data_IF_561936849867
#
_entry.id   IF_561936849867
#
_cell.length_a   1.000
_cell.length_b   1.000
_cell.length_c   1.000
_cell.angle_alpha   90.00
_cell.angle_beta   90.00
_cell.angle_gamma   90.00
#
_symmetry.space_group_name_H-M   'P 1'
#
loop_
_entity.id
_entity.type
_entity.pdbx_description
1 polymer ?
#
# COMPACT_ATOMS: atom_id res chain seq x y z
N UNK A 1 6.18 21.66 11.04
CA UNK A 1 5.09 22.11 9.96
C UNK A 1 4.49 20.93 9.10
N UNK A 2 3.54 20.58 9.55
CA UNK A 2 2.84 18.91 8.86
C UNK A 2 1.65 19.29 8.82
N UNK A 3 0.68 20.45 8.33
CA UNK A 3 -0.74 20.20 7.84
C UNK A 3 -1.00 19.44 6.53
N UNK A 4 -2.26 18.99 7.13
CA UNK A 4 -2.66 18.35 5.54
C UNK A 4 -2.59 18.81 4.00
N UNK A 5 -1.64 17.59 3.73
CA UNK A 5 -1.20 18.16 2.27
C UNK A 5 -2.25 17.18 1.47
N UNK A 6 -3.07 17.26 -0.08
CA UNK A 6 -3.67 16.58 -0.58
C UNK A 6 -3.04 15.39 -1.47
N UNK A 7 -2.39 13.90 -1.09
CA UNK A 7 -1.39 13.48 -2.36
C UNK A 7 -1.89 13.95 -3.21
N UNK A 8 -0.62 13.85 -4.12
CA UNK A 8 -0.04 13.89 -5.44
C UNK A 8 -0.62 13.05 -6.29
N UNK A 9 -0.93 12.19 -5.98
CA UNK A 9 -1.73 10.61 -6.12
C UNK A 9 -2.86 10.16 -5.87
N UNK A 10 -3.79 9.26 -6.88
CA UNK A 10 -4.38 8.68 -6.09
C UNK A 10 -4.31 7.10 -5.29
N UNK A 11 -4.59 7.11 -4.23
CA UNK A 11 -4.43 6.30 -3.09
C UNK A 11 -6.03 4.91 -3.04
N UNK A 12 -4.89 3.94 -3.39
CA UNK A 12 -6.29 2.93 -2.91
C UNK A 12 -6.38 2.38 -1.62
N UNK A 13 -6.60 2.24 -0.67
CA UNK A 13 -6.11 1.57 0.58
C UNK A 13 -7.81 0.33 0.39
N UNK A 14 -7.39 -0.89 1.20
CA UNK A 14 -8.03 -2.09 1.41
C UNK A 14 -7.39 -3.39 2.20
N UNK A 15 -7.95 -3.97 2.92
CA UNK A 15 -7.58 -5.24 3.73
C UNK A 15 -8.60 -6.36 3.63
N UNK A 16 -7.49 -7.35 3.29
CA UNK A 16 -8.86 -8.42 2.46
C UNK A 16 -8.44 -9.60 3.86
N UNK A 17 -9.33 -10.31 3.92
CA UNK A 17 -9.03 -11.29 4.90
C UNK A 17 -9.15 -12.66 3.73
N UNK A 18 -7.88 -13.46 3.70
CA UNK A 18 -7.88 -15.15 3.04
C UNK A 18 -8.07 -14.50 1.40
N UNK A 19 -7.21 -13.88 1.43
CA UNK A 19 -7.05 -12.94 -0.64
C UNK A 19 -5.70 -13.81 -0.64
N UNK A 20 -5.79 -14.46 -1.26
CA UNK A 20 -4.62 -15.00 -2.38
C UNK A 20 -3.76 -13.47 -2.73
N UNK A 21 -2.56 -13.12 -2.23
CA UNK A 21 -1.89 -12.48 -2.61
C UNK A 21 -1.37 -12.01 -4.18
N UNK A 22 -1.00 -13.25 -4.35
CA UNK A 22 -0.81 -13.38 -6.04
C UNK A 22 -1.73 -13.40 -6.99
N UNK A 23 -3.03 -13.76 -6.63
CA UNK A 23 -4.11 -13.23 -7.61
C UNK A 23 -4.51 -12.04 -7.06
N UNK A 24 -4.60 -11.28 -6.50
CA UNK A 24 -5.05 -9.93 -6.09
C UNK A 24 -3.60 -9.14 -6.82
N UNK A 25 -2.90 -9.21 -7.18
CA UNK A 25 -1.54 -8.89 -7.51
C UNK A 25 -2.13 -8.54 -9.44
N UNK A 26 -2.01 -10.17 -9.55
CA UNK A 26 -2.40 -10.61 -11.36
C UNK A 26 -3.63 -9.64 -11.67
N UNK A 27 -4.65 -9.48 -10.98
CA UNK A 27 -5.45 -9.06 -11.16
C UNK A 27 -5.59 -7.47 -11.25
N UNK A 28 -4.54 -7.13 -10.68
CA UNK A 28 -4.03 -5.25 -10.68
C UNK A 28 -3.37 -5.21 -11.88
N UNK A 29 -2.07 -6.18 -11.74
CA UNK A 29 -1.24 -5.99 -13.01
C UNK A 29 -2.44 -5.97 -14.46
N UNK A 30 -3.87 -6.95 -14.85
CA UNK A 30 -4.36 -7.26 -15.93
C UNK A 30 -5.31 -5.31 -16.24
N UNK A 31 -5.35 -4.67 -15.07
CA UNK A 31 -6.28 -3.50 -15.33
C UNK A 31 -5.60 -2.59 -15.99
N UNK A 32 -6.68 -1.77 -17.06
CA UNK A 32 -6.39 -1.07 -18.31
C UNK A 32 -5.89 0.04 -17.63
N UNK A 33 -4.19 0.75 -16.55
CA UNK A 33 -3.44 1.30 -16.32
C UNK A 33 -3.67 2.49 -17.41
N UNK A 34 -4.00 3.54 -17.46
CA UNK A 34 -3.57 4.47 -17.63
C UNK A 34 -2.28 5.28 -18.15
N UNK A 35 -1.32 4.80 -16.88
CA UNK A 35 -0.08 5.19 -16.53
C UNK A 35 0.64 3.88 -15.85
N UNK A 36 0.83 2.61 -16.48
CA UNK A 36 1.25 1.55 -16.14
C UNK A 36 2.42 1.57 -14.99
N UNK A 37 3.37 2.61 -15.70
CA UNK A 37 4.77 2.73 -15.12
C UNK A 37 4.86 3.69 -13.35
N UNK A 38 3.35 4.35 -13.97
CA UNK A 38 3.34 5.27 -12.12
C UNK A 38 2.79 4.35 -11.25
N UNK A 39 2.34 2.81 -11.59
CA UNK A 39 1.46 2.34 -10.71
C UNK A 39 2.84 1.63 -9.50
N UNK A 40 2.36 1.62 -8.17
CA UNK A 40 3.13 1.29 -7.04
C UNK A 40 2.18 0.37 -6.22
N UNK A 41 2.44 -0.66 -6.09
CA UNK A 41 1.52 -1.54 -4.95
C UNK A 41 2.12 -1.79 -3.79
N UNK A 42 1.55 -1.60 -2.56
CA UNK A 42 1.95 -2.10 -1.12
C UNK A 42 1.26 -2.89 -0.84
N UNK A 43 1.82 -4.10 -0.54
CA UNK A 43 0.72 -5.03 0.19
C UNK A 43 1.78 -5.92 0.96
N UNK A 44 0.82 -6.15 2.48
CA UNK A 44 1.25 -7.18 3.47
C UNK A 44 0.59 -8.09 3.32
N UNK A 45 1.25 -9.07 3.41
CA UNK A 45 0.12 -10.88 3.86
C UNK A 45 0.20 -10.33 5.48
N UNK A 46 -0.79 -11.05 5.65
CA UNK A 46 -1.52 -11.23 6.97
C UNK A 46 -0.84 -12.27 8.20
N UNK A 47 0.06 -12.57 7.63
CA UNK A 47 1.27 -13.66 7.97
C UNK A 47 2.98 -12.53 8.55
N UNK A 48 2.88 -11.69 7.87
CA UNK A 48 3.82 -10.63 7.72
C UNK A 48 3.55 -9.56 8.46
N UNK A 49 4.89 -8.87 9.08
CA UNK A 49 4.97 -7.63 9.64
C UNK A 49 5.24 -6.62 8.75
N UNK A 50 5.39 -6.65 7.42
CA UNK A 50 6.22 -5.50 6.78
C UNK A 50 5.15 -5.76 5.64
N UNK A 51 5.21 -4.57 4.71
CA UNK A 51 4.51 -4.11 3.47
C UNK A 51 6.10 -4.48 2.39
N UNK A 52 5.18 -5.41 1.57
CA UNK A 52 6.36 -4.97 0.15
C UNK A 52 5.79 -4.32 -1.06
N UNK A 53 7.22 -3.83 -1.89
CA UNK A 53 6.45 -2.59 -2.49
C UNK A 53 6.88 -3.57 -3.77
N UNK A 54 5.74 -3.54 -4.77
CA UNK A 54 5.81 -3.69 -6.49
C UNK A 54 5.40 -2.99 -7.42
N UNK A 55 6.26 -3.14 -8.50
CA UNK A 55 5.76 -1.97 -9.74
C UNK A 55 5.58 -2.85 -10.65
N UNK A 56 4.68 -2.27 -11.83
CA UNK A 56 4.46 -3.04 -12.78
C UNK A 56 5.24 -3.03 -13.65
N UNK A 57 6.03 -3.97 -14.29
CA UNK A 57 6.97 -3.84 -15.71
C UNK A 57 6.84 -5.08 -16.29
N UNK A 58 6.77 -4.52 -17.58
CA UNK A 58 6.30 -5.64 -19.05
C UNK A 58 5.23 -6.45 -18.38
N UNK A 59 4.14 -5.66 -18.25
CA UNK A 59 2.50 -6.21 -17.90
C UNK A 59 2.40 -7.26 -16.42
N UNK A 60 3.42 -7.36 -15.85
CA UNK A 60 3.57 -7.76 -14.66
C UNK A 60 4.16 -7.20 -12.78
N UNK A 61 3.72 -7.51 -12.15
CA UNK A 61 3.84 -6.50 -10.59
C UNK A 61 5.12 -7.28 -10.30
N UNK A 62 6.25 -6.54 -10.46
CA UNK A 62 7.73 -7.03 -10.00
C UNK A 62 7.99 -6.32 -8.57
N UNK A 63 8.49 -7.34 -7.38
CA UNK A 63 8.72 -6.83 -5.98
C UNK A 63 10.29 -6.17 -6.38
N UNK A 64 10.25 -4.97 -5.62
CA UNK A 64 11.76 -4.06 -5.69
C UNK A 64 11.83 -3.94 -4.01
N UNK A 65 11.23 -4.31 -3.44
CA UNK A 65 11.90 -3.92 -1.53
C UNK A 65 12.50 -5.49 -0.96
N UNK A 66 13.62 -5.31 -0.26
CA UNK A 66 14.24 -6.10 0.63
C UNK A 66 13.04 -7.52 0.92
N UNK A 67 13.41 -8.72 1.33
CA UNK A 67 12.40 -8.95 1.70
C UNK A 67 12.70 -9.93 2.95
N UNK A 68 13.37 -9.18 3.59
CA UNK A 68 13.68 -9.34 5.45
C UNK A 68 13.69 -7.65 5.68
N UNK A 69 13.08 -7.19 6.72
CA UNK A 69 12.91 -6.16 7.50
C UNK A 69 14.06 -6.77 8.44
N UNK A 70 15.70 -6.16 9.07
CA UNK A 70 16.10 -6.22 10.04
C UNK A 70 15.66 -5.91 11.23
N UNK A 71 15.20 -6.51 11.65
CA UNK A 71 14.53 -6.84 13.05
C UNK A 71 14.78 -5.74 13.84
N UNK A 72 16.35 -5.15 13.83
CA UNK A 72 17.22 -4.43 14.67
C UNK A 72 16.93 -2.96 14.57
N UNK A 73 16.23 -2.61 13.54
CA UNK A 73 15.43 -1.10 13.38
C UNK A 73 14.38 -0.64 14.11
N UNK A 74 13.54 -1.93 15.30
CA UNK A 74 12.63 -1.28 15.55
C UNK A 74 12.90 -0.95 17.29
N UNK A 75 13.85 -1.14 17.39
CA UNK A 75 14.01 -0.03 18.94
C UNK A 75 13.85 1.44 18.98
N UNK A 76 12.48 1.74 18.69
CA UNK A 76 12.34 2.83 18.98
C UNK A 76 12.36 2.93 20.71
N UNK A 77 12.96 4.82 21.17
CA UNK A 77 12.96 5.06 22.34
C UNK A 77 11.88 4.78 22.56
N UNK A 78 11.60 4.44 24.38
CA UNK A 78 10.17 4.33 24.61
C UNK A 78 9.88 5.84 24.38
N UNK A 79 8.55 6.66 23.77
CA UNK A 79 7.74 8.01 24.27
C UNK A 79 6.73 7.73 24.42
N UNK A 80 6.29 8.44 25.78
CA UNK A 80 5.23 8.03 26.37
C UNK A 80 4.16 8.59 25.53
N UNK A 81 3.01 7.44 26.14
CA UNK A 81 1.69 7.57 25.55
C UNK A 81 0.95 9.27 25.94
N UNK A 82 -0.20 9.59 24.78
CA UNK A 82 -1.00 10.14 24.72
C UNK A 82 -1.83 9.17 23.87
N UNK A 83 -3.08 8.98 24.33
CA UNK A 83 -4.52 8.23 23.54
C UNK A 83 -5.19 9.50 22.69
N UNK A 84 -5.05 8.78 21.12
CA UNK A 84 -6.14 9.33 20.66
C UNK A 84 -6.98 8.09 18.90
N UNK A 85 -8.09 8.13 19.55
CA UNK A 85 -9.28 7.40 19.07
C UNK A 85 -9.64 8.00 17.56
N UNK A 86 -9.18 6.69 16.51
CA UNK A 86 -9.48 7.05 15.18
C UNK A 86 -10.82 6.57 14.67
N UNK A 87 -11.66 7.25 13.57
CA UNK A 87 -12.73 6.69 13.00
C UNK A 87 -12.57 5.97 11.97
N UNK A 88 -13.09 4.94 11.43
CA UNK A 88 -13.21 4.33 10.52
C UNK A 88 -13.31 4.92 9.17
N UNK A 89 -12.79 4.94 8.09
CA UNK A 89 -12.65 5.89 6.76
C UNK A 89 -13.78 5.14 5.89
N UNK A 90 -14.89 5.52 5.09
CA UNK A 90 -15.75 5.40 3.81
C UNK A 90 -15.59 5.55 2.75
N UNK A 91 -15.51 4.59 1.95
CA UNK A 91 -15.76 4.20 0.55
C UNK A 91 -15.55 5.59 -0.18
N UNK A 92 -14.77 5.50 -1.17
CA UNK A 92 -14.42 6.44 -2.08
C UNK A 92 -15.26 6.29 -3.73
N UNK A 93 -15.18 7.48 -3.75
CA UNK A 93 -16.32 7.98 -5.16
C UNK A 93 -15.42 7.97 -6.61
N UNK A 94 -15.99 7.49 -7.77
CA UNK A 94 -14.89 7.00 -8.54
C UNK A 94 -15.40 8.80 -9.16
N UNK A 95 -14.25 9.97 -9.75
CA UNK A 95 -14.10 10.53 -10.98
C UNK A 95 -13.61 10.69 -12.10
N UNK A 96 -13.90 10.09 -13.24
CA UNK A 96 -13.23 10.22 -14.79
C UNK A 96 -12.68 11.87 -14.92
N UNK A 97 -11.55 11.37 -15.17
CA UNK A 97 -10.56 12.42 -15.66
C UNK A 97 -10.76 12.07 -17.38
N UNK A 98 -11.06 13.50 -18.21
CA UNK A 98 -11.19 14.12 -19.60
C UNK A 98 -9.46 13.77 -20.05
#
# INVERSE_FOLDING_TARGET
MGGWKYPECDVWAGAFNHADLKAVLDHIAQMPWRCPNALRVFMMDQEKASFRVSMLRDDELRQYAPVVPNEEANQAPASNDTDHHFPRLRSARRISCS
#
